data_IF_334931674627
#
_entry.id   IF_334931674627
#
_cell.length_a   1.000
_cell.length_b   1.000
_cell.length_c   1.000
_cell.angle_alpha   90.00
_cell.angle_beta   90.00
_cell.angle_gamma   90.00
#
_symmetry.space_group_name_H-M   'P 1'
#
loop_
_entity.id
_entity.type
_entity.pdbx_description
1 polymer ?
#
# COMPACT_ATOMS: atom_id res chain seq x y z
N UNK A 1 6.73 35.35 4.37
CA UNK A 1 7.31 33.94 4.20
C UNK A 1 8.42 33.72 3.77
N UNK A 2 9.56 33.50 4.38
CA UNK A 2 11.31 32.77 3.84
C UNK A 2 11.35 31.14 3.95
N UNK A 3 11.21 30.53 2.78
CA UNK A 3 11.20 29.37 2.89
C UNK A 3 12.83 28.56 2.66
N UNK A 4 13.44 27.84 3.43
CA UNK A 4 14.80 27.28 3.47
C UNK A 4 14.50 25.74 4.00
N UNK A 5 15.17 24.89 2.51
CA UNK A 5 15.25 23.78 2.70
C UNK A 5 16.74 23.87 3.30
N UNK A 6 17.11 22.55 4.09
CA UNK A 6 18.00 22.56 4.75
C UNK A 6 18.60 21.47 4.95
N UNK A 7 17.91 20.48 3.76
CA UNK A 7 19.03 19.65 2.86
C UNK A 7 19.15 19.37 1.53
N UNK A 8 19.97 19.25 0.88
CA UNK A 8 20.05 19.05 -0.59
C UNK A 8 19.94 17.57 -0.91
N UNK A 9 19.47 17.81 -2.36
CA UNK A 9 18.67 16.14 -2.80
C UNK A 9 19.83 15.29 -3.10
N UNK A 10 21.08 15.34 -2.81
CA UNK A 10 22.13 14.47 -2.15
C UNK A 10 21.99 13.94 -1.07
N UNK A 11 22.21 14.73 -0.29
CA UNK A 11 21.94 13.90 1.76
C UNK A 11 20.40 13.34 2.02
N UNK A 12 19.20 14.20 1.10
CA UNK A 12 17.84 13.79 1.06
C UNK A 12 18.10 12.07 0.49
N UNK A 13 18.42 11.98 -0.52
CA UNK A 13 18.74 10.48 -1.28
C UNK A 13 19.88 9.68 -0.48
N UNK A 14 21.18 10.39 0.02
CA UNK A 14 21.80 9.43 0.73
C UNK A 14 21.43 8.81 1.87
N UNK A 15 20.44 9.85 2.91
CA UNK A 15 19.44 9.44 4.16
C UNK A 15 18.77 8.58 3.91
N UNK A 16 17.75 8.63 2.91
CA UNK A 16 17.42 7.16 2.89
C UNK A 16 17.47 6.06 2.61
N UNK A 17 18.47 6.19 1.38
CA UNK A 17 19.47 4.84 1.38
C UNK A 17 19.91 4.07 2.33
N UNK A 18 20.69 5.18 3.88
CA UNK A 18 21.05 4.44 4.47
C UNK A 18 20.13 3.82 5.56
N UNK A 19 18.65 4.58 5.62
CA UNK A 19 17.82 3.94 6.41
C UNK A 19 17.02 2.50 5.91
N UNK A 20 17.39 2.22 4.13
CA UNK A 20 17.08 1.25 3.61
C UNK A 20 18.52 -0.25 4.11
N UNK A 21 19.38 0.55 4.29
CA UNK A 21 20.82 -0.30 4.59
C UNK A 21 20.40 -0.89 5.61
N UNK A 22 20.56 -0.22 6.44
CA UNK A 22 20.07 -0.36 8.41
C UNK A 22 18.92 -1.38 7.96
N UNK A 23 17.69 -1.30 7.48
CA UNK A 23 16.66 -2.19 8.04
C UNK A 23 17.02 -4.03 7.26
N UNK A 24 17.81 -3.33 6.55
CA UNK A 24 17.89 -4.91 5.42
C UNK A 24 19.77 -5.38 6.45
N UNK A 25 20.10 -4.88 6.66
CA UNK A 25 20.60 -5.52 8.03
C UNK A 25 21.02 -5.54 9.13
N UNK A 26 19.86 -5.03 9.48
CA UNK A 26 19.18 -4.88 10.67
C UNK A 26 18.30 -6.37 11.07
N UNK A 27 17.84 -6.00 12.45
CA UNK A 27 16.65 -7.60 13.21
C UNK A 27 15.29 -6.43 13.09
N UNK A 28 15.04 -5.85 12.32
CA UNK A 28 13.55 -4.71 12.47
C UNK A 28 12.41 -6.02 12.69
N UNK A 29 11.60 -6.23 13.25
CA UNK A 29 10.67 -7.11 13.71
C UNK A 29 9.56 -7.28 12.83
N UNK A 30 9.38 -5.96 12.19
CA UNK A 30 8.05 -6.11 10.69
C UNK A 30 9.25 -6.69 9.41
N UNK A 31 10.37 -6.99 9.32
CA UNK A 31 10.93 -7.24 8.29
C UNK A 31 10.92 -8.37 7.44
N UNK A 32 10.98 -9.39 8.52
CA UNK A 32 10.90 -10.98 7.95
C UNK A 32 9.35 -11.10 7.37
N UNK A 33 8.17 -10.35 8.04
CA UNK A 33 6.86 -10.66 7.48
C UNK A 33 6.35 -9.99 5.97
N UNK A 34 7.83 -9.22 6.01
CA UNK A 34 7.02 -8.13 4.71
C UNK A 34 7.88 -9.24 3.61
N UNK A 35 9.07 -9.26 4.08
CA UNK A 35 9.82 -11.10 2.80
C UNK A 35 8.58 -11.76 2.64
N UNK A 36 8.25 -12.40 4.01
CA UNK A 36 7.80 -13.36 3.69
C UNK A 36 6.00 -12.80 2.37
N UNK A 37 5.64 -12.02 2.55
CA UNK A 37 4.44 -11.36 1.55
C UNK A 37 4.89 -10.78 0.72
N UNK A 38 6.47 -10.47 -0.12
CA UNK A 38 6.60 -10.71 -1.16
C UNK A 38 7.16 -12.01 -1.90
N UNK A 39 7.86 -12.89 -0.67
CA UNK A 39 7.82 -14.54 -1.50
C UNK A 39 6.29 -15.12 -1.66
N UNK A 40 5.65 -14.36 -1.10
CA UNK A 40 4.00 -14.84 -1.48
C UNK A 40 3.71 -14.69 -2.92
N UNK A 41 3.48 -12.97 -3.05
CA UNK A 41 3.72 -13.06 -4.59
C UNK A 41 4.51 -13.30 -5.88
N UNK A 42 5.55 -13.37 -5.35
CA UNK A 42 6.94 -13.50 -6.22
C UNK A 42 7.04 -15.24 -6.53
N UNK A 43 6.30 -16.07 -5.52
CA UNK A 43 6.41 -17.47 -5.57
C UNK A 43 5.30 -18.39 -5.44
N UNK A 44 4.08 -18.21 -5.23
CA UNK A 44 2.81 -18.84 -4.44
C UNK A 44 1.44 -18.36 -4.96
N UNK A 45 1.36 -16.92 -4.89
CA UNK A 45 0.31 -16.46 -5.55
C UNK A 45 -0.36 -17.15 -7.07
N UNK A 46 0.51 -17.40 -8.03
CA UNK A 46 0.15 -17.79 -9.25
C UNK A 46 1.54 -19.50 -9.49
N UNK A 47 1.09 -20.10 -8.33
CA UNK A 47 2.35 -21.31 -8.63
C UNK A 47 1.34 -22.57 -9.16
N UNK A 48 0.04 -22.32 -9.12
CA UNK A 48 -0.64 -23.74 -9.31
C UNK A 48 -0.88 -23.88 -11.41
N UNK A 49 -0.45 -22.35 -11.97
CA UNK A 49 -0.63 -22.37 -13.69
C UNK A 49 -1.85 -21.97 -14.14
N UNK A 50 -2.84 -21.63 -13.13
CA UNK A 50 -4.50 -21.31 -13.15
C UNK A 50 -4.72 -20.62 -14.25
N UNK A 51 -5.07 -21.04 -15.50
CA UNK A 51 -5.48 -19.70 -16.47
C UNK A 51 -6.07 -18.30 -15.95
N UNK A 52 -5.28 -17.33 -15.78
CA UNK A 52 -5.69 -16.14 -15.78
C UNK A 52 -5.66 -15.52 -16.91
N UNK A 53 -7.07 -14.47 -17.24
CA UNK A 53 -6.74 -13.64 -18.32
C UNK A 53 -5.88 -12.46 -18.80
N UNK A 54 -4.94 -12.05 -19.85
CA UNK A 54 -4.16 -11.29 -19.80
C UNK A 54 -4.61 -9.98 -19.13
N UNK A 55 -5.71 -9.03 -19.14
CA UNK A 55 -5.83 -8.01 -18.45
C UNK A 55 -5.49 -8.13 -17.08
N UNK A 56 -6.35 -9.05 -16.68
CA UNK A 56 -6.15 -9.23 -15.13
C UNK A 56 -4.80 -9.40 -14.72
N UNK A 57 -4.47 -10.66 -15.28
CA UNK A 57 -2.91 -10.96 -15.12
C UNK A 57 -2.24 -9.17 -15.11
N UNK A 58 -1.73 -8.66 -15.90
CA UNK A 58 -1.16 -7.18 -15.83
C UNK A 58 -1.34 -6.00 -14.65
N UNK A 59 -2.66 -6.36 -14.33
CA UNK A 59 -3.33 -5.53 -13.85
C UNK A 59 -2.99 -5.94 -11.81
N UNK A 60 -2.73 -7.70 -11.67
CA UNK A 60 -2.57 -8.24 -10.71
C UNK A 60 -1.23 -8.14 -10.20
N UNK A 61 0.11 -8.20 -11.52
CA UNK A 61 1.65 -7.79 -11.50
C UNK A 61 1.50 -6.66 -11.19
N UNK A 62 1.19 -5.44 -12.02
CA UNK A 62 0.96 -4.22 -11.40
C UNK A 62 0.77 -3.95 -9.89
N UNK A 63 -0.08 -4.41 -9.25
CA UNK A 63 -1.00 -4.08 -7.89
C UNK A 63 0.60 -4.55 -7.32
N UNK A 64 1.18 -5.55 -7.33
CA UNK A 64 2.18 -6.87 -6.39
C UNK A 64 3.52 -5.58 -7.06
N UNK A 65 3.88 -4.65 -8.02
CA UNK A 65 5.14 -4.00 -8.58
C UNK A 65 4.64 -2.78 -7.77
N UNK A 66 3.63 -1.73 -7.94
CA UNK A 66 3.17 -0.98 -7.14
C UNK A 66 3.17 -1.44 -5.51
N UNK A 67 2.99 -2.22 -4.68
CA UNK A 67 3.18 -2.50 -3.46
C UNK A 67 4.72 -2.73 -2.86
N UNK A 68 5.34 -2.92 -3.98
CA UNK A 68 6.85 -3.01 -3.93
C UNK A 68 7.31 -2.27 -3.61
N UNK A 69 7.26 -1.21 -4.51
CA UNK A 69 7.76 0.10 -4.97
C UNK A 69 7.58 0.93 -3.47
N UNK A 70 5.97 0.90 -2.56
CA UNK A 70 5.59 1.66 -1.30
C UNK A 70 6.47 0.66 -0.13
N UNK A 71 6.50 -0.47 -0.49
CA UNK A 71 7.66 -0.93 0.62
C UNK A 71 9.00 -0.37 0.83
N UNK A 72 9.81 0.10 -0.54
CA UNK A 72 10.67 0.16 -0.36
C UNK A 72 10.95 1.86 -0.24
N UNK A 73 9.29 2.81 -0.74
CA UNK A 73 9.65 4.13 -0.14
C UNK A 73 9.29 3.67 1.73
N UNK A 74 8.68 3.27 2.11
CA UNK A 74 8.27 2.61 3.91
C UNK A 74 9.97 3.05 4.29
N UNK A 75 10.93 1.66 3.77
CA UNK A 75 11.99 1.50 3.99
C UNK A 75 12.96 2.61 4.05
N UNK A 76 12.79 3.73 3.05
CA UNK A 76 13.60 5.19 3.31
C UNK A 76 13.35 6.16 4.07
N UNK A 77 12.17 5.64 4.68
CA UNK A 77 11.54 6.41 5.80
C UNK A 77 10.36 7.68 5.56
N UNK A 78 10.03 7.58 4.49
CA UNK A 78 8.95 8.47 3.87
C UNK A 78 7.33 8.18 4.15
N UNK A 79 7.22 8.05 5.15
CA UNK A 79 6.18 7.42 5.29
C UNK A 79 4.89 7.80 4.87
N UNK A 80 4.63 9.53 4.61
CA UNK A 80 3.18 9.74 4.13
C UNK A 80 3.64 9.45 2.47
N UNK A 81 4.47 9.56 1.66
CA UNK A 81 4.90 8.75 0.79
C UNK A 81 4.22 7.51 0.04
N UNK A 82 3.89 6.92 0.96
CA UNK A 82 3.46 5.85 0.60
C UNK A 82 2.38 5.21 0.06
N UNK A 83 1.26 5.82 0.85
CA UNK A 83 -0.65 5.88 0.95
C UNK A 83 -0.61 6.16 -0.70
N UNK A 84 0.14 6.90 -1.48
CA UNK A 84 -0.58 6.95 -2.79
C UNK A 84 -0.35 5.60 -3.35
N UNK A 85 1.34 5.30 -3.73
CA UNK A 85 1.44 4.03 -3.81
C UNK A 85 0.67 2.49 -3.81
N UNK A 86 0.52 2.89 -2.25
CA UNK A 86 -0.43 1.43 -1.68
C UNK A 86 -2.23 1.73 -2.49
N UNK A 87 -2.46 2.70 -2.55
CA UNK A 87 -3.45 2.89 -2.76
C UNK A 87 -3.43 2.67 -4.52
N UNK A 88 -2.76 2.92 -5.27
CA UNK A 88 -2.58 2.05 -6.83
C UNK A 88 -2.44 0.70 -6.80
N UNK A 89 -2.06 0.54 -6.00
CA UNK A 89 -1.41 -1.06 -5.93
C UNK A 89 -2.99 -1.80 -5.58
N UNK A 90 -3.63 -0.88 -4.60
CA UNK A 90 -4.97 -1.84 -3.87
C UNK A 90 -6.09 -1.56 -5.55
N UNK A 91 -6.51 -0.04 -6.00
CA UNK A 91 -6.58 -0.22 -7.24
C UNK A 91 -6.76 -0.96 -8.24
N UNK A 92 -5.43 -1.29 -8.66
CA UNK A 92 -5.31 -2.36 -9.80
C UNK A 92 -5.33 -3.45 -9.64
N UNK A 93 -5.59 -4.70 -8.15
CA UNK A 93 -5.76 -5.14 -7.84
C UNK A 93 -7.35 -5.57 -7.34
N UNK A 94 -7.79 -4.51 -7.30
CA UNK A 94 -9.67 -4.69 -7.61
C UNK A 94 -9.79 -4.32 -9.02
N UNK A 95 -9.33 -3.85 -9.71
CA UNK A 95 -9.77 -3.71 -11.53
C UNK A 95 -9.14 -4.82 -12.05
N UNK A 96 -8.46 -5.71 -11.44
CA UNK A 96 -8.02 -7.23 -11.93
C UNK A 96 -9.42 -7.88 -11.49
N UNK A 97 -9.48 -8.13 -10.43
CA UNK A 97 -10.80 -8.54 -9.71
C UNK A 97 -12.40 -8.42 -10.47
N UNK A 98 -12.22 -7.32 -10.85
CA UNK A 98 -14.05 -6.74 -11.19
C UNK A 98 -13.58 -7.04 -13.14
N UNK A 99 -12.31 -7.11 -13.52
CA UNK A 99 -12.12 -7.32 -14.56
C UNK A 99 -12.49 -9.18 -14.94
N UNK A 100 -11.97 -9.99 -14.17
CA UNK A 100 -11.90 -11.02 -13.76
C UNK A 100 -13.60 -11.72 -13.73
N UNK A 101 -14.38 -10.85 -13.10
CA UNK A 101 -15.65 -10.98 -12.70
C UNK A 101 -16.52 -10.38 -13.93
N UNK A 102 -16.22 -9.68 -14.68
CA UNK A 102 -16.83 -8.94 -16.01
C UNK A 102 -15.73 -9.08 -17.14
N UNK A 103 -15.23 -10.15 -17.87
CA UNK A 103 -14.84 -10.24 -18.90
C UNK A 103 -14.88 -9.23 -20.13
N UNK A 104 -16.11 -8.79 -19.90
CA UNK A 104 -16.46 -7.71 -21.34
C UNK A 104 -15.68 -6.43 -20.88
N UNK A 105 -15.49 -6.02 -20.11
CA UNK A 105 -14.56 -5.06 -19.25
C UNK A 105 -13.18 -4.87 -19.84
N UNK A 106 -12.68 -6.00 -20.13
CA UNK A 106 -11.49 -6.14 -21.06
C UNK A 106 -11.07 -4.71 -22.20
N UNK A 107 -11.72 -5.12 -23.39
CA UNK A 107 -11.83 -4.32 -24.09
C UNK A 107 -11.74 -2.65 -23.80
N UNK A 108 -13.06 -2.25 -22.93
CA UNK A 108 -12.98 -1.23 -22.24
C UNK A 108 -11.98 -0.40 -21.47
N UNK A 109 -11.10 -1.64 -20.46
CA UNK A 109 -9.91 -1.05 -20.37
C UNK A 109 -8.69 -0.83 -21.74
N UNK A 110 -8.34 -1.96 -22.43
CA UNK A 110 -7.65 -1.70 -23.15
C UNK A 110 -7.76 -0.53 -24.58
N UNK A 111 -8.92 -0.22 -24.89
CA UNK A 111 -9.35 0.41 -25.76
C UNK A 111 -9.29 2.28 -25.50
N UNK A 112 -9.16 2.33 -23.55
CA UNK A 112 -9.26 3.73 -22.96
C UNK A 112 -8.11 4.90 -23.64
N UNK A 113 -7.65 4.60 -24.35
CA UNK A 113 -6.67 5.54 -25.41
C UNK A 113 -6.95 5.66 -26.50
N UNK A 114 -7.98 5.18 -26.98
CA UNK A 114 -8.13 5.13 -28.71
C UNK A 114 -9.34 6.24 -28.86
N UNK A 115 -9.42 7.11 -28.55
CA UNK A 115 -10.52 8.11 -28.28
C UNK A 115 -11.71 8.48 -27.06
N UNK A 116 -12.26 10.07 -27.41
CA UNK A 116 -12.44 10.75 -26.38
C UNK A 116 -13.82 9.08 -25.68
N UNK A 117 -14.63 8.53 -26.67
CA UNK A 117 -15.76 8.24 -25.97
C UNK A 117 -15.11 6.85 -25.55
N UNK A 118 -14.09 6.18 -25.54
CA UNK A 118 -13.40 5.56 -24.89
C UNK A 118 -12.55 5.53 -23.67
N UNK A 119 -12.33 7.13 -23.87
CA UNK A 119 -11.53 7.40 -22.51
C UNK A 119 -12.89 7.96 -21.43
N UNK A 120 -14.14 8.10 -21.71
CA UNK A 120 -15.66 7.93 -20.74
C UNK A 120 -15.93 7.05 -20.53
N UNK A 121 -16.25 6.41 -21.42
CA UNK A 121 -16.75 4.42 -21.25
C UNK A 121 -15.60 4.12 -20.30
N UNK A 122 -14.42 4.13 -20.32
CA UNK A 122 -13.30 3.42 -19.36
C UNK A 122 -13.56 4.53 -17.72
N UNK A 123 -13.73 5.76 -17.95
CA UNK A 123 -14.10 6.55 -16.74
C UNK A 123 -15.33 5.91 -16.18
N UNK A 124 -16.74 5.68 -17.36
CA UNK A 124 -17.81 5.41 -16.94
C UNK A 124 -17.72 3.75 -15.44
N UNK A 125 -17.10 2.57 -16.50
CA UNK A 125 -17.15 1.33 -15.67
C UNK A 125 -15.84 1.71 -14.29
N UNK A 126 -14.87 2.62 -14.79
CA UNK A 126 -14.14 2.11 -13.96
C UNK A 126 -14.05 2.81 -12.12
N UNK A 127 -14.71 4.08 -12.72
CA UNK A 127 -14.63 5.11 -11.41
C UNK A 127 -15.83 4.49 -10.08
N UNK A 128 -16.10 3.12 -10.47
CA UNK A 128 -16.70 2.66 -8.70
C UNK A 128 -16.07 1.89 -8.80
N UNK A 129 -15.15 1.37 -9.02
CA UNK A 129 -14.17 -0.27 -9.31
C UNK A 129 -13.97 -0.59 -7.83
N UNK A 130 -13.44 0.35 -6.58
CA UNK A 130 -12.91 -0.55 -5.18
C UNK A 130 -14.43 -0.36 -4.49
N UNK A 131 -15.63 0.38 -4.55
CA UNK A 131 -16.64 -0.07 -4.46
C UNK A 131 -17.70 -1.24 -4.86
N UNK A 132 -17.29 -1.14 -5.60
CA UNK A 132 -18.31 -2.66 -6.34
C UNK A 132 -17.46 -3.92 -5.84
N UNK A 133 -16.03 -3.94 -5.93
CA UNK A 133 -15.37 -4.72 -5.80
C UNK A 133 -15.60 -5.10 -3.77
N UNK A 134 -15.60 -4.05 -3.31
CA UNK A 134 -15.83 -4.29 -1.57
C UNK A 134 -17.48 -5.13 -1.54
N UNK A 135 -18.34 -4.02 -2.47
CA UNK A 135 -19.38 -5.24 -2.12
C UNK A 135 -19.29 -6.77 -2.56
N UNK A 136 -18.81 -6.83 -3.54
CA UNK A 136 -18.84 -8.49 -3.94
C UNK A 136 -17.86 -9.27 -3.16
N UNK A 137 -17.16 -8.75 -2.23
CA UNK A 137 -16.09 -9.58 -1.59
C UNK A 137 -16.96 -9.69 0.29
N UNK A 138 -17.57 -8.59 0.18
CA UNK A 138 -18.43 -8.80 1.71
C UNK A 138 -19.51 -9.92 1.46
N UNK A 139 -19.78 -10.14 0.34
CA UNK A 139 -20.84 -11.19 0.18
C UNK A 139 -20.19 -12.52 -0.18
N UNK A 140 -18.34 -12.72 -0.76
CA UNK A 140 -17.69 -13.69 -0.56
C UNK A 140 -17.50 -14.33 0.71
N UNK A 141 -17.11 -13.23 1.32
CA UNK A 141 -16.47 -13.32 2.78
C UNK A 141 -16.80 -12.48 3.89
N UNK A 142 -18.09 -12.50 4.96
CA UNK A 142 -17.99 -11.46 5.86
C UNK A 142 -16.69 -10.74 6.28
N UNK A 143 -16.85 -9.33 6.60
CA UNK A 143 -15.65 -8.70 7.25
C UNK A 143 -14.93 -8.15 5.86
N UNK A 144 -14.28 -8.89 4.73
CA UNK A 144 -13.20 -8.74 4.17
C UNK A 144 -13.76 -7.48 3.31
N UNK A 145 -15.16 -7.21 2.76
CA UNK A 145 -15.23 -6.18 1.59
C UNK A 145 -15.16 -4.67 2.60
N UNK A 146 -15.36 -4.63 4.33
CA UNK A 146 -15.04 -4.03 5.35
C UNK A 146 -14.03 -3.68 5.16
N UNK A 147 -12.62 -4.86 5.35
CA UNK A 147 -11.59 -4.35 5.67
C UNK A 147 -10.89 -4.00 4.00
N UNK A 148 -10.90 -4.24 3.09
CA UNK A 148 -10.64 -3.36 1.66
C UNK A 148 -11.20 -1.96 2.00
N UNK A 149 -12.29 -1.94 2.00
CA UNK A 149 -12.76 -0.34 2.31
C UNK A 149 -12.09 0.76 3.22
N UNK A 150 -11.51 -0.27 4.62
CA UNK A 150 -10.97 1.00 5.56
C UNK A 150 -9.40 0.88 5.19
N UNK A 151 -8.87 0.45 4.34
CA UNK A 151 -7.73 0.38 3.61
C UNK A 151 -7.42 1.40 2.34
N UNK A 152 -8.61 1.59 1.85
CA UNK A 152 -8.69 2.30 0.37
C UNK A 152 -8.93 3.79 1.22
N UNK A 153 -9.76 4.00 2.33
CA UNK A 153 -10.28 5.27 3.16
C UNK A 153 -9.02 5.42 3.76
N UNK A 154 -8.18 4.52 4.58
CA UNK A 154 -7.15 4.97 5.41
C UNK A 154 -5.76 5.80 4.21
N UNK A 155 -5.45 4.89 3.12
CA UNK A 155 -4.93 5.81 2.16
C UNK A 155 -5.17 7.38 2.27
N UNK A 156 -6.55 7.75 1.65
CA UNK A 156 -6.72 9.20 1.61
C UNK A 156 -6.34 9.84 2.71
N UNK A 157 -6.61 9.19 4.23
CA UNK A 157 -6.73 10.38 5.04
C UNK A 157 -4.89 10.15 5.54
N UNK A 158 -4.44 10.02 5.34
CA UNK A 158 -2.49 9.38 5.62
C UNK A 158 -1.81 9.89 4.49
N UNK A 159 -2.19 10.04 3.50
CA UNK A 159 -1.09 10.83 2.07
C UNK A 159 -1.50 10.61 0.67
N UNK A 160 -2.84 9.90 0.64
CA UNK A 160 -3.13 9.40 -1.05
C UNK A 160 -3.67 10.94 -1.52
N UNK A 161 -4.04 11.63 -1.03
CA UNK A 161 -4.84 12.96 -1.03
C UNK A 161 -4.47 13.90 -0.10
N UNK A 162 -3.73 15.54 -0.63
CA UNK A 162 -3.43 16.06 0.43
C UNK A 162 -4.38 17.09 1.43
N UNK A 163 -3.87 16.82 2.45
CA UNK A 163 -5.73 16.90 3.96
C UNK A 163 -4.61 17.78 4.96
N UNK A 164 -5.14 17.84 5.97
CA UNK A 164 -4.75 18.44 7.18
C UNK A 164 -3.91 17.16 8.38
N UNK A 165 -4.73 15.98 8.12
CA UNK A 165 -3.69 14.75 9.23
C UNK A 165 -2.71 14.40 8.28
N UNK A 166 -2.74 14.12 6.74
CA UNK A 166 -1.45 13.83 6.16
C UNK A 166 -0.48 14.83 6.13
N UNK A 167 -0.56 16.31 6.25
CA UNK A 167 0.21 17.48 6.33
C UNK A 167 0.29 18.06 7.44
N UNK A 168 -0.43 18.19 8.36
CA UNK A 168 0.05 18.78 10.06
C UNK A 168 0.89 18.16 10.51
N UNK A 169 0.48 16.57 10.50
CA UNK A 169 0.99 15.76 11.61
C UNK A 169 2.71 15.19 11.48
N UNK A 170 3.06 16.30 10.70
CA UNK A 170 4.43 16.06 9.98
C UNK A 170 5.12 17.02 10.19
N UNK A 171 4.46 18.26 10.91
CA UNK A 171 4.82 20.15 10.92
C UNK A 171 4.82 19.91 12.54
N UNK A 172 6.32 20.36 12.48
CA UNK A 172 6.58 20.33 13.76
C UNK A 172 6.69 22.23 13.84
N UNK A 173 6.24 23.21 14.91
CA UNK A 173 6.01 24.37 15.06
C UNK A 173 6.69 24.54 16.21
N UNK A 174 7.87 25.27 15.33
CA UNK A 174 9.16 26.10 16.53
C UNK A 174 8.73 27.20 17.20
N UNK A 175 8.93 27.48 18.86
CA UNK A 175 8.12 28.95 19.44
C UNK A 175 8.83 29.88 18.72
N UNK A 176 7.62 30.81 18.49
CA UNK A 176 8.34 31.81 17.58
C UNK A 176 8.92 32.84 18.31
N UNK A 177 10.26 33.04 17.28
CA UNK A 177 11.13 34.34 18.02
C UNK A 177 10.50 35.77 17.20
N UNK A 178 10.66 37.01 17.97
CA UNK A 178 10.06 38.29 17.95
C UNK A 178 9.98 38.81 16.40
N UNK A 179 10.67 37.84 15.28
CA UNK A 179 10.47 38.38 13.74
C UNK A 179 10.47 37.18 12.95
N UNK A 180 10.15 36.21 13.06
CA UNK A 180 9.79 35.14 12.26
C UNK A 180 9.05 33.62 12.74
N UNK A 181 7.87 33.31 12.01
CA UNK A 181 7.37 32.05 12.39
C UNK A 181 8.61 30.88 11.47
N UNK A 182 8.89 29.85 12.58
CA UNK A 182 9.68 28.67 12.05
C UNK A 182 8.76 27.33 12.25
N UNK A 183 8.66 26.34 11.10
CA UNK A 183 8.28 25.17 11.09
C UNK A 183 9.03 24.01 10.37
N UNK A 184 9.17 23.10 11.04
CA UNK A 184 10.10 21.90 10.16
C UNK A 184 8.86 20.86 9.65
N UNK A 185 8.70 20.52 8.69
CA UNK A 185 8.24 19.54 8.12
C UNK A 185 8.92 18.14 7.80
N UNK A 186 8.68 17.02 8.43
CA UNK A 186 9.59 16.31 8.36
C UNK A 186 9.14 15.15 7.18
N UNK A 187 10.32 15.08 6.43
CA UNK A 187 10.45 14.33 5.34
C UNK A 187 11.04 12.85 4.74
N UNK A 188 11.82 12.65 5.21
CA UNK A 188 12.53 11.21 5.96
C UNK A 188 12.90 11.26 7.40
N UNK A 189 12.13 10.04 7.85
CA UNK A 189 12.07 9.70 9.33
C UNK A 189 13.35 8.57 9.70
N UNK A 190 14.33 8.49 10.56
CA UNK A 190 15.54 7.49 10.97
C UNK A 190 14.38 6.33 10.96
N UNK A 191 15.60 5.23 10.54
CA UNK A 191 14.51 4.22 9.92
C UNK A 191 14.28 3.01 11.52
N UNK A 192 14.88 3.81 13.09
CA UNK A 192 14.42 3.01 14.08
C UNK A 192 13.23 3.84 14.44
N UNK A 193 12.28 4.56 14.07
CA UNK A 193 11.40 5.71 14.31
C UNK A 193 10.16 4.99 14.65
N UNK A 194 9.40 5.60 14.95
CA UNK A 194 7.71 5.07 15.05
C UNK A 194 7.29 5.39 13.57
N UNK A 195 7.72 6.19 13.01
CA UNK A 195 7.10 6.44 11.49
C UNK A 195 7.35 5.41 11.13
N UNK A 196 8.63 4.59 10.82
CA UNK A 196 8.80 3.88 9.69
C UNK A 196 8.69 2.63 10.44
N UNK A 197 8.25 2.17 11.36
CA UNK A 197 7.35 1.12 12.18
C UNK A 197 6.29 1.52 11.55
N UNK A 198 5.53 2.22 11.75
CA UNK A 198 3.93 2.77 11.21
C UNK A 198 3.96 2.25 9.79
N UNK A 199 4.95 2.80 8.82
CA UNK A 199 4.96 3.04 7.17
C UNK A 199 5.09 1.39 7.06
N UNK A 200 5.77 0.43 8.14
CA UNK A 200 6.53 -0.89 7.42
C UNK A 200 4.65 -1.93 8.19
N UNK A 201 4.49 -1.51 8.99
CA UNK A 201 2.91 -1.79 9.39
C UNK A 201 1.68 -1.62 8.48
N UNK A 202 1.84 -0.49 7.93
CA UNK A 202 0.97 0.14 6.50
C UNK A 202 1.46 -1.04 5.24
N UNK A 203 2.86 -1.06 5.27
CA UNK A 203 3.00 -2.32 3.95
C UNK A 203 2.65 -3.48 4.07
N UNK A 204 2.83 -3.81 5.24
CA UNK A 204 1.96 -5.10 5.67
C UNK A 204 0.67 -5.37 5.53
N UNK A 205 -0.16 -4.47 5.90
CA UNK A 205 -2.00 -4.05 5.90
C UNK A 205 -2.42 -4.29 4.57
N UNK A 206 -1.19 -3.46 3.38
CA UNK A 206 -1.54 -3.39 2.09
C UNK A 206 -1.70 -4.60 1.86
N UNK A 207 -0.43 -4.97 1.83
CA UNK A 207 0.16 -6.37 1.53
C UNK A 207 -0.87 -7.31 1.56
N UNK A 208 -1.11 -7.81 2.60
CA UNK A 208 -2.56 -8.14 3.19
C UNK A 208 -3.79 -8.21 2.03
N UNK A 209 -4.04 -7.04 2.44
CA UNK A 209 -5.50 -6.15 1.37
C UNK A 209 -5.54 -7.35 0.19
N UNK A 210 -4.06 -6.52 -0.59
CA UNK A 210 -4.15 -6.64 -2.05
C UNK A 210 -3.65 -8.49 -2.07
N UNK A 211 -2.81 -9.07 -1.05
CA UNK A 211 -2.74 -10.67 -1.68
C UNK A 211 -4.49 -10.95 -1.31
N UNK A 212 -5.41 -11.10 -0.24
CA UNK A 212 -6.33 -11.25 -0.23
C UNK A 212 -7.58 -10.83 -1.64
N UNK A 213 -7.23 -9.91 -2.13
CA UNK A 213 -8.22 -9.06 -3.47
C UNK A 213 -7.76 -10.07 -4.66
N UNK A 214 -6.34 -10.39 -4.62
CA UNK A 214 -5.82 -10.96 -6.11
C UNK A 214 -6.13 -12.77 -5.89
N UNK A 215 -6.15 -13.18 -4.76
CA UNK A 215 -6.96 -14.86 -4.46
C UNK A 215 -7.74 -14.59 -5.20
N UNK A 216 -8.62 -14.30 -5.36
CA UNK A 216 -9.80 -14.12 -5.95
C UNK A 216 -9.78 -13.88 -7.19
N UNK A 217 -9.27 -13.15 -7.78
CA UNK A 217 -8.58 -13.45 -9.07
C UNK A 217 -8.56 -14.86 -10.07
N UNK A 218 -8.49 -15.42 -8.85
CA UNK A 218 -8.17 -17.18 -9.18
C UNK A 218 -9.19 -17.53 -9.52
N UNK A 219 -9.63 -18.66 -10.65
CA UNK A 219 -10.76 -19.43 -10.93
C UNK A 219 -10.84 -20.19 -9.82
N UNK A 220 -9.97 -20.91 -9.04
CA UNK A 220 -10.20 -21.82 -7.83
C UNK A 220 -9.20 -21.33 -6.99
N UNK A 221 -9.64 -21.03 -5.71
CA UNK A 221 -8.51 -21.16 -4.29
C UNK A 221 -8.31 -22.22 -3.87
N UNK A 222 -6.88 -22.80 -4.37
CA UNK A 222 -6.43 -23.92 -3.95
C UNK A 222 -5.77 -24.02 -2.47
N UNK A 223 -5.39 -25.37 -2.27
CA UNK A 223 -4.55 -24.99 -0.80
C UNK A 223 -3.28 -24.47 -1.28
N UNK A 224 -2.29 -24.75 -2.13
CA UNK A 224 -1.43 -24.68 -2.40
C UNK A 224 -1.03 -22.65 -2.44
N UNK A 225 -2.53 -21.95 -2.61
CA UNK A 225 -2.36 -20.35 -2.60
C UNK A 225 -3.24 -20.21 -0.92
N UNK A 226 -4.12 -21.04 -0.70
CA UNK A 226 -5.15 -20.39 0.39
C UNK A 226 -3.99 -20.40 2.20
N UNK A 227 -3.49 -21.86 1.92
CA UNK A 227 -2.31 -22.46 3.23
C UNK A 227 -1.18 -21.22 3.64
N UNK A 228 -0.14 -20.72 2.36
CA UNK A 228 0.75 -19.87 2.47
C UNK A 228 -0.24 -18.82 2.90
N UNK A 229 -1.46 -17.87 2.71
CA UNK A 229 -1.97 -16.55 2.85
C UNK A 229 -2.77 -16.69 4.45
N UNK A 230 -2.82 -18.04 4.76
CA UNK A 230 -4.15 -18.08 5.90
C UNK A 230 -2.47 -17.73 7.26
N UNK A 231 -0.94 -18.81 6.58
CA UNK A 231 0.13 -18.09 7.69
C UNK A 231 0.50 -16.73 7.61
N UNK A 232 0.39 -16.37 6.54
CA UNK A 232 0.85 -14.96 6.51
C UNK A 232 -0.11 -14.23 7.63
N UNK A 233 -1.49 -14.22 7.61
CA UNK A 233 -2.30 -13.74 8.68
C UNK A 233 -2.01 -13.68 9.80
N UNK A 234 -2.22 -15.21 10.62
CA UNK A 234 -1.93 -15.59 11.22
C UNK A 234 -0.45 -15.13 12.18
N UNK A 235 0.71 -15.38 11.49
CA UNK A 235 1.64 -14.72 11.37
C UNK A 235 1.67 -12.70 11.69
N UNK A 236 0.80 -12.01 11.06
CA UNK A 236 0.14 -10.50 10.56
C UNK A 236 0.12 -10.47 12.70
N UNK A 237 -0.98 -11.53 12.53
CA UNK A 237 -1.68 -11.21 14.21
C UNK A 237 -0.91 -10.97 15.32
N UNK A 238 0.02 -12.00 15.36
CA UNK A 238 1.31 -12.33 16.25
C UNK A 238 2.25 -11.35 16.46
N UNK A 239 2.82 -10.99 15.20
CA UNK A 239 3.86 -9.71 15.12
C UNK A 239 3.50 -8.30 15.61
N UNK A 240 1.58 -8.02 15.63
CA UNK A 240 1.23 -7.03 15.88
C UNK A 240 1.14 -7.07 17.78
N UNK A 241 1.03 -7.96 17.85
CA UNK A 241 0.68 -8.49 19.37
C UNK A 241 2.00 -8.30 20.04
N UNK A 242 3.20 -8.80 19.55
CA UNK A 242 4.39 -8.67 20.39
C UNK A 242 4.82 -7.19 20.21
N UNK A 243 4.42 -6.61 19.36
CA UNK A 243 5.40 -5.24 18.98
C UNK A 243 4.23 -3.81 19.35
N UNK A 244 3.53 -4.33 19.27
CA UNK A 244 2.33 -3.34 20.20
C UNK A 244 3.02 -2.27 21.34
N UNK A 245 3.42 -1.01 21.46
CA UNK A 245 4.16 -0.30 22.14
C UNK A 245 2.78 -0.23 23.45
N UNK A 246 3.21 -0.38 24.66
CA UNK A 246 2.37 -0.01 25.83
C UNK A 246 2.24 1.73 25.55
N UNK A 247 0.91 2.05 25.48
CA UNK A 247 0.28 3.13 25.23
C UNK A 247 0.94 4.17 25.83
N UNK A 248 1.37 3.97 27.29
CA UNK A 248 2.68 4.58 28.00
C UNK A 248 3.49 5.47 27.65
N UNK A 249 3.94 6.41 26.80
CA UNK A 249 5.27 7.12 26.31
C UNK A 249 4.94 7.96 25.06
N UNK A 250 4.93 9.64 25.48
CA UNK A 250 4.97 10.30 24.48
C UNK A 250 3.44 11.55 24.64
N UNK A 251 3.44 12.39 25.12
CA UNK A 251 2.49 13.51 25.28
C UNK A 251 3.72 14.03 24.29
#
# INVERSE_FOLDING_TARGET
MKVRINLSLVDYIRTGNANTEGLLAGDHPLMPLVTDYYNFFATKLWSDGQPIAEVPMFLSTNAFMMWTSGVRVAMSGHETAIYPLFRTALESACYALLISLKPELEAVWSDRDKGDAERKASRRAFGGTVADVVKHLEIMQAGLGTFISSLYEASIDYGAHPNTRAIRNHVQVTPPTDEQKRFDQGSIYPGDSFQVFRALTSALEYGRGIALVLAHCLPVMTAAVVEPLRQLQLEFVRVLEMETPDERGHI
#
